data_IF_119438753963
#
_entry.id   IF_119438753963
#
_cell.length_a   1.000
_cell.length_b   1.000
_cell.length_c   1.000
_cell.angle_alpha   90.00
_cell.angle_beta   90.00
_cell.angle_gamma   90.00
#
_symmetry.space_group_name_H-M   'P 1'
#
loop_
_entity.id
_entity.type
_entity.pdbx_description
1 polymer ?
#
# COMPACT_ATOMS: atom_id res chain seq x y z
N UNK A 1 46.31 -46.36 -36.91
CA UNK A 1 45.00 -45.47 -36.88
C UNK A 1 44.98 -44.97 -35.61
N UNK A 2 44.80 -43.66 -34.83
CA UNK A 2 45.26 -43.77 -33.40
C UNK A 2 43.27 -43.29 -32.69
N UNK A 3 42.88 -44.03 -32.09
CA UNK A 3 41.67 -43.62 -31.73
C UNK A 3 42.09 -43.05 -30.86
N UNK A 4 41.41 -41.01 -31.00
CA UNK A 4 41.34 -39.73 -29.91
C UNK A 4 40.45 -40.16 -29.12
N UNK A 5 40.26 -40.65 -27.66
CA UNK A 5 39.60 -40.60 -26.73
C UNK A 5 39.35 -39.14 -26.26
N UNK A 6 38.13 -38.61 -26.76
CA UNK A 6 37.90 -37.09 -25.25
C UNK A 6 37.67 -37.11 -24.30
N UNK A 7 38.42 -36.90 -23.82
CA UNK A 7 38.51 -36.94 -22.10
C UNK A 7 37.44 -36.05 -21.67
N UNK A 8 36.56 -35.46 -21.78
CA UNK A 8 35.85 -34.36 -21.07
C UNK A 8 36.10 -34.36 -19.66
N UNK A 9 36.50 -33.01 -18.85
CA UNK A 9 37.08 -33.67 -17.27
C UNK A 9 35.48 -33.33 -16.84
N UNK A 10 35.57 -34.23 -16.03
CA UNK A 10 34.52 -34.35 -14.78
C UNK A 10 34.16 -33.15 -14.43
N UNK A 11 35.36 -31.84 -14.04
CA UNK A 11 34.92 -30.99 -13.53
C UNK A 11 34.24 -29.76 -14.60
N UNK A 12 34.26 -29.87 -15.52
CA UNK A 12 33.56 -29.44 -16.47
C UNK A 12 31.80 -29.30 -16.56
N UNK A 13 31.14 -30.59 -16.68
CA UNK A 13 30.24 -31.23 -16.13
C UNK A 13 29.46 -30.70 -14.66
N UNK A 14 30.72 -30.88 -13.78
CA UNK A 14 30.36 -30.03 -12.08
C UNK A 14 29.62 -28.76 -12.38
N UNK A 15 30.74 -27.92 -13.43
CA UNK A 15 30.29 -26.02 -13.13
C UNK A 15 29.12 -26.57 -14.01
N UNK A 16 28.90 -26.85 -14.83
CA UNK A 16 27.59 -26.80 -15.34
C UNK A 16 26.14 -26.74 -14.88
N UNK A 17 26.94 -27.59 -13.96
CA UNK A 17 25.20 -28.15 -12.84
C UNK A 17 25.53 -27.07 -11.60
N UNK A 18 25.70 -26.39 -11.40
CA UNK A 18 25.84 -25.31 -10.15
C UNK A 18 25.73 -24.26 -10.74
N UNK A 19 25.34 -23.68 -11.74
CA UNK A 19 24.69 -22.48 -12.59
C UNK A 19 23.18 -23.12 -12.21
N UNK A 20 22.42 -22.88 -11.07
CA UNK A 20 21.19 -22.84 -11.01
C UNK A 20 20.76 -21.74 -11.45
N UNK A 21 19.57 -21.40 -12.44
CA UNK A 21 18.64 -20.13 -13.26
C UNK A 21 18.54 -19.32 -11.72
N UNK A 22 18.95 -18.54 -11.54
CA UNK A 22 17.98 -17.21 -10.39
C UNK A 22 17.08 -17.55 -10.62
N UNK A 23 15.88 -17.55 -9.99
CA UNK A 23 14.32 -17.42 -10.33
C UNK A 23 14.76 -15.70 -10.14
N UNK A 24 14.60 -15.17 -11.12
CA UNK A 24 13.88 -13.43 -11.59
C UNK A 24 13.12 -14.06 -11.53
N UNK A 25 11.78 -13.51 -11.53
CA UNK A 25 10.17 -13.54 -12.09
C UNK A 25 11.03 -12.60 -13.19
N UNK A 26 10.94 -13.85 -14.52
CA UNK A 26 11.52 -13.29 -15.54
C UNK A 26 10.05 -13.51 -16.28
N UNK A 27 9.85 -12.83 -17.47
CA UNK A 27 8.17 -13.07 -18.71
C UNK A 27 8.33 -14.65 -18.75
N UNK A 28 7.59 -15.02 -18.88
CA UNK A 28 7.06 -16.63 -19.18
C UNK A 28 6.96 -16.53 -20.72
N UNK A 29 8.14 -16.61 -21.16
CA UNK A 29 8.09 -16.62 -22.41
C UNK A 29 7.40 -17.38 -23.33
N UNK A 30 6.88 -18.76 -22.71
CA UNK A 30 6.14 -19.91 -23.68
C UNK A 30 4.84 -19.27 -23.68
N UNK A 31 4.42 -18.84 -22.13
CA UNK A 31 3.05 -18.19 -22.33
C UNK A 31 2.98 -16.96 -23.11
N UNK A 32 3.53 -16.06 -22.88
CA UNK A 32 3.60 -14.71 -23.35
C UNK A 32 3.60 -14.44 -24.95
N UNK A 33 4.81 -15.73 -25.71
CA UNK A 33 5.01 -15.47 -26.72
C UNK A 33 4.56 -14.33 -28.21
N UNK A 34 3.09 -15.11 -28.07
CA UNK A 34 1.75 -15.31 -28.99
C UNK A 34 1.44 -13.16 -28.74
N UNK A 35 1.07 -13.07 -27.96
CA UNK A 35 0.64 -11.93 -27.53
C UNK A 35 1.34 -10.93 -27.20
N UNK A 36 1.90 -11.53 -27.30
CA UNK A 36 3.32 -10.24 -26.59
C UNK A 36 4.02 -9.60 -28.14
N UNK A 37 4.15 -10.80 -28.93
CA UNK A 37 4.51 -10.85 -30.52
C UNK A 37 3.72 -9.82 -31.38
N UNK A 38 2.53 -10.04 -31.37
CA UNK A 38 0.96 -9.34 -31.52
C UNK A 38 1.32 -7.94 -30.85
N UNK A 39 1.28 -8.01 -30.03
CA UNK A 39 1.12 -5.79 -29.22
C UNK A 39 2.33 -5.63 -29.90
N UNK A 40 3.68 -6.07 -29.96
CA UNK A 40 5.22 -5.64 -30.44
C UNK A 40 5.01 -4.69 -31.61
N UNK A 41 4.62 -5.74 -32.72
CA UNK A 41 4.41 -5.52 -34.25
C UNK A 41 3.42 -4.76 -34.46
N UNK A 42 1.87 -4.48 -33.83
CA UNK A 42 0.94 -3.34 -33.61
C UNK A 42 1.63 -2.28 -33.20
N UNK A 43 2.97 -2.02 -32.78
CA UNK A 43 3.40 -0.92 -32.41
C UNK A 43 2.81 -0.07 -30.73
N UNK A 44 2.01 -0.93 -30.12
CA UNK A 44 1.36 -0.81 -28.95
C UNK A 44 2.26 -0.78 -27.65
N UNK A 45 3.02 -1.82 -27.46
CA UNK A 45 3.92 -1.59 -26.46
C UNK A 45 5.85 -1.59 -26.42
N UNK A 46 5.65 0.06 -26.94
CA UNK A 46 7.17 0.37 -27.41
C UNK A 46 7.38 1.41 -26.21
N UNK A 47 6.35 1.49 -25.51
CA UNK A 47 7.31 3.19 -24.55
C UNK A 47 7.48 1.96 -22.98
N UNK A 48 8.39 2.94 -21.92
CA UNK A 48 8.63 2.39 -20.77
C UNK A 48 8.76 2.72 -19.56
N UNK A 49 7.86 2.74 -18.91
CA UNK A 49 7.23 3.43 -18.06
C UNK A 49 7.76 3.86 -16.40
N UNK A 50 9.37 3.50 -16.92
CA UNK A 50 10.42 3.34 -15.94
C UNK A 50 10.98 5.31 -16.65
N UNK A 51 10.89 5.28 -17.83
CA UNK A 51 11.73 6.65 -18.16
C UNK A 51 10.63 7.74 -17.78
N UNK A 52 9.74 7.79 -17.42
CA UNK A 52 8.28 8.34 -17.24
C UNK A 52 7.25 9.09 -18.78
N UNK A 53 8.06 8.07 -19.51
CA UNK A 53 7.17 7.90 -20.55
C UNK A 53 5.98 6.81 -20.64
N UNK A 54 4.68 7.21 -20.73
CA UNK A 54 3.48 5.94 -20.63
C UNK A 54 2.95 6.26 -22.03
N UNK A 55 3.11 7.19 -22.70
CA UNK A 55 1.85 7.53 -23.95
C UNK A 55 1.36 6.15 -24.42
N UNK A 56 2.07 4.64 -24.44
CA UNK A 56 1.30 3.61 -24.82
C UNK A 56 0.73 2.67 -24.33
N UNK A 57 0.74 2.84 -22.50
CA UNK A 57 0.70 1.77 -21.67
C UNK A 57 -0.74 1.14 -21.95
N UNK A 58 -1.60 2.52 -21.87
CA UNK A 58 -2.78 1.70 -22.18
C UNK A 58 -3.37 0.80 -22.94
N UNK A 59 -2.88 1.22 -24.61
CA UNK A 59 -2.75 -0.05 -25.49
C UNK A 59 -2.03 -0.59 -25.50
N UNK A 60 -1.00 -1.03 -24.66
CA UNK A 60 -0.59 -2.30 -24.39
C UNK A 60 -1.02 -2.97 -23.42
N UNK A 61 -1.74 -2.02 -22.16
CA UNK A 61 -2.27 -3.22 -21.33
C UNK A 61 -3.81 -3.89 -21.80
N UNK A 62 -4.27 -3.01 -23.30
CA UNK A 62 -5.78 -3.48 -23.80
C UNK A 62 -5.00 -4.45 -24.61
N UNK A 63 -3.76 -4.63 -25.53
CA UNK A 63 -3.48 -5.54 -26.39
C UNK A 63 -3.35 -7.11 -25.39
N UNK A 64 -2.56 -6.83 -24.05
CA UNK A 64 -1.94 -8.25 -23.44
C UNK A 64 -3.37 -8.75 -22.63
N UNK A 65 -4.36 -8.00 -22.15
CA UNK A 65 -5.81 -8.24 -21.85
C UNK A 65 -5.61 -9.31 -20.70
N UNK A 66 -5.98 -9.64 -20.84
CA UNK A 66 -5.65 -10.67 -18.94
C UNK A 66 -4.48 -11.24 -19.16
N UNK A 67 -3.41 -11.41 -20.06
CA UNK A 67 -2.37 -11.60 -19.94
C UNK A 67 -1.60 -10.76 -19.40
N UNK A 68 -1.77 -9.73 -18.87
CA UNK A 68 -1.17 -8.52 -18.41
C UNK A 68 -0.31 -8.62 -17.36
N UNK A 69 -0.95 -9.30 -16.27
CA UNK A 69 0.37 -9.65 -15.22
C UNK A 69 1.01 -10.81 -15.08
N UNK A 70 0.65 -11.85 -15.75
CA UNK A 70 1.63 -12.42 -16.29
C UNK A 70 2.68 -12.18 -17.29
N UNK A 71 2.75 -11.18 -18.37
CA UNK A 71 3.25 -10.84 -19.57
C UNK A 71 3.78 -9.08 -19.82
N UNK A 72 3.63 -8.74 -18.37
CA UNK A 72 3.51 -7.28 -18.77
C UNK A 72 5.68 -6.72 -18.46
N UNK A 73 6.17 -7.67 -17.77
CA UNK A 73 7.38 -7.98 -17.40
C UNK A 73 7.94 -8.49 -19.11
N UNK A 74 7.32 -8.88 -19.92
CA UNK A 74 8.08 -8.87 -21.09
C UNK A 74 8.72 -7.76 -22.03
N UNK A 75 7.16 -6.72 -21.40
CA UNK A 75 7.72 -5.71 -22.30
C UNK A 75 7.73 -4.04 -20.98
N UNK A 76 8.16 -4.68 -20.06
CA UNK A 76 8.78 -3.89 -19.44
C UNK A 76 8.16 -2.50 -18.78
N UNK A 77 6.79 -3.19 -18.61
CA UNK A 77 5.66 -2.23 -17.89
C UNK A 77 4.81 -2.66 -16.58
N UNK A 78 5.98 -4.18 -16.39
CA UNK A 78 5.20 -4.65 -14.55
C UNK A 78 5.68 -3.54 -14.04
N UNK A 79 4.43 -2.77 -12.73
CA UNK A 79 5.07 -2.06 -11.39
C UNK A 79 6.23 -2.79 -10.93
N UNK A 80 7.55 -2.83 -11.01
CA UNK A 80 8.55 -3.23 -9.73
C UNK A 80 7.84 -3.68 -9.01
N UNK A 81 7.88 -4.93 -8.81
CA UNK A 81 7.73 -6.22 -7.51
C UNK A 81 8.49 -5.78 -6.82
N UNK A 82 9.01 -5.13 -5.47
CA UNK A 82 9.73 -4.71 -4.79
C UNK A 82 9.59 -6.10 -3.97
N UNK A 83 9.74 -7.46 -3.95
CA UNK A 83 9.87 -9.00 -3.38
C UNK A 83 10.47 -8.23 -1.75
N UNK A 84 10.42 -7.24 -1.51
CA UNK A 84 10.69 -6.93 0.14
C UNK A 84 9.56 -7.40 0.69
N UNK A 85 9.50 -8.65 1.86
CA UNK A 85 8.64 -9.34 2.32
C UNK A 85 8.82 -8.04 3.61
N UNK A 86 7.84 -7.38 2.68
CA UNK A 86 6.56 -5.69 3.69
C UNK A 86 6.13 -6.43 4.99
N UNK A 87 6.62 -6.05 6.53
CA UNK A 87 6.51 -7.05 7.12
C UNK A 87 4.73 -7.30 7.78
N UNK A 88 4.97 -7.99 8.24
CA UNK A 88 3.55 -7.87 8.77
C UNK A 88 2.62 -6.62 9.28
N UNK A 89 3.45 -6.13 10.19
CA UNK A 89 3.43 -4.16 10.35
C UNK A 89 3.02 -3.41 9.51
N UNK A 90 3.48 -3.75 8.18
CA UNK A 90 3.09 -2.93 7.34
C UNK A 90 1.94 -2.82 6.09
N UNK A 91 0.94 -4.08 6.93
CA UNK A 91 0.20 -4.92 6.49
C UNK A 91 -0.87 -4.35 7.44
N UNK A 92 -2.58 -4.15 7.45
CA UNK A 92 -3.79 -4.33 8.01
C UNK A 92 -4.75 -3.89 7.28
N UNK A 93 -5.56 -4.22 8.02
CA UNK A 93 -7.04 -4.63 7.60
C UNK A 93 -7.70 -3.37 8.30
N UNK A 94 -8.37 -2.29 7.73
CA UNK A 94 -9.14 -1.56 8.28
C UNK A 94 -10.99 -1.38 7.51
N UNK A 95 -11.72 -1.04 8.38
CA UNK A 95 -13.25 -1.26 8.40
C UNK A 95 -13.68 0.19 9.31
N UNK A 96 -14.82 0.53 8.57
CA UNK A 96 -15.42 1.97 9.37
C UNK A 96 -16.82 1.02 10.07
N UNK A 97 -16.87 1.30 10.94
CA UNK A 97 -17.83 0.77 12.34
C UNK A 97 -19.07 1.39 12.43
N UNK A 98 -20.31 0.21 12.15
CA UNK A 98 -21.68 0.72 12.36
C UNK A 98 -22.06 1.04 13.96
N UNK A 99 -22.76 1.86 13.90
CA UNK A 99 -22.96 2.60 14.49
C UNK A 99 -22.24 3.14 16.03
N UNK A 100 -21.27 4.76 15.39
CA UNK A 100 -20.20 4.58 16.56
C UNK A 100 -21.01 5.74 17.84
N UNK A 101 -20.50 5.35 18.66
CA UNK A 101 -21.06 6.44 19.86
C UNK A 101 -19.48 7.20 20.39
N UNK A 102 -19.62 8.40 19.65
CA UNK A 102 -18.24 9.74 19.38
C UNK A 102 -17.98 9.91 20.62
N UNK A 103 -19.03 10.01 21.70
CA UNK A 103 -19.27 10.22 23.15
C UNK A 103 -18.28 9.50 24.23
N UNK A 104 -19.27 7.64 23.54
CA UNK A 104 -18.77 6.91 24.54
C UNK A 104 -16.90 6.66 24.19
N UNK A 105 -16.46 7.12 22.92
CA UNK A 105 -15.22 7.33 22.82
C UNK A 105 -14.25 8.37 23.15
N UNK A 106 -14.90 9.60 23.17
CA UNK A 106 -14.29 10.39 24.11
C UNK A 106 -13.84 10.09 25.59
N UNK A 107 -15.08 10.06 25.83
CA UNK A 107 -15.04 9.74 27.51
C UNK A 107 -14.11 8.96 28.22
N UNK A 108 -13.91 8.10 27.17
CA UNK A 108 -12.76 6.37 27.39
C UNK A 108 -11.45 7.23 27.44
N UNK A 109 -11.52 8.07 26.06
CA UNK A 109 -9.85 8.42 26.01
C UNK A 109 -9.44 9.90 26.56
N UNK A 110 -10.10 10.48 27.22
CA UNK A 110 -10.30 11.89 27.91
C UNK A 110 -9.44 11.59 29.09
N UNK A 111 -8.13 11.82 29.37
CA UNK A 111 -7.58 12.42 31.10
C UNK A 111 -6.94 10.73 31.06
N UNK A 112 -6.30 10.96 32.33
CA UNK A 112 -5.37 9.27 32.41
C UNK A 112 -5.80 8.21 32.93
N UNK A 113 -5.73 7.29 32.04
CA UNK A 113 -6.99 5.91 31.98
C UNK A 113 -5.71 4.71 33.00
N UNK A 114 -6.59 4.40 33.87
CA UNK A 114 -5.49 3.06 34.44
C UNK A 114 -5.79 1.79 34.07
N UNK A 115 -6.32 1.88 32.46
CA UNK A 115 -6.09 0.76 31.78
C UNK A 115 -4.95 0.41 30.61
N UNK A 116 -5.00 -0.87 30.34
CA UNK A 116 -3.67 -1.12 29.39
C UNK A 116 -3.57 -0.72 27.99
N UNK A 117 -3.86 0.51 28.01
CA UNK A 117 -4.31 1.02 26.52
C UNK A 117 -3.49 2.38 26.37
N UNK A 118 -2.75 2.23 24.79
CA UNK A 118 -1.89 3.30 24.87
C UNK A 118 -2.72 4.45 23.46
N UNK A 119 -2.92 5.38 24.59
CA UNK A 119 -3.98 6.55 23.87
C UNK A 119 -2.96 7.25 23.00
N UNK A 120 -3.02 8.04 21.78
CA UNK A 120 -2.57 8.44 21.06
C UNK A 120 -3.31 9.84 20.25
N UNK A 121 -3.01 10.75 20.88
CA UNK A 121 -3.66 11.92 19.99
C UNK A 121 -2.38 12.75 18.86
N UNK A 122 -2.63 13.01 18.11
CA UNK A 122 -2.11 14.04 16.99
C UNK A 122 -2.63 14.69 16.15
N UNK A 123 -2.18 15.83 15.27
CA UNK A 123 -3.14 16.52 14.92
C UNK A 123 -3.62 16.27 13.04
N UNK A 124 -4.84 16.03 12.65
CA UNK A 124 -5.05 15.44 11.61
C UNK A 124 -4.31 15.52 10.72
N UNK A 125 -3.23 16.55 10.24
CA UNK A 125 -2.96 16.83 9.26
C UNK A 125 -1.48 16.16 9.16
N UNK A 126 -0.98 15.23 10.33
CA UNK A 126 -0.23 14.48 10.28
C UNK A 126 -0.82 12.73 9.59
N UNK A 127 -1.89 12.41 9.88
CA UNK A 127 -2.11 11.03 9.14
C UNK A 127 -1.76 11.05 7.43
N UNK A 128 -2.51 12.55 7.01
CA UNK A 128 -1.77 12.84 5.63
C UNK A 128 -0.52 12.72 5.14
N UNK A 129 0.21 13.39 5.73
CA UNK A 129 1.59 14.09 5.60
C UNK A 129 2.42 12.50 5.53
N UNK A 130 1.91 11.16 5.84
CA UNK A 130 2.26 10.05 5.10
C UNK A 130 1.95 9.75 3.53
N UNK A 131 1.01 10.63 2.87
CA UNK A 131 0.78 10.51 1.85
C UNK A 131 1.49 11.56 0.61
N UNK A 132 2.81 11.42 1.07
CA UNK A 132 4.10 12.00 0.12
C UNK A 132 3.61 12.47 -1.32
N UNK A 133 2.91 11.20 -2.09
CA UNK A 133 2.31 11.42 -3.32
C UNK A 133 1.28 12.11 -3.29
N UNK A 134 0.19 12.51 -2.69
CA UNK A 134 -1.14 13.14 -2.72
C UNK A 134 -0.65 14.49 -2.61
N UNK A 135 0.30 15.39 -1.90
CA UNK A 135 0.70 16.54 -1.48
C UNK A 135 1.57 16.71 -2.68
N UNK A 136 2.28 16.46 -3.46
CA UNK A 136 2.93 16.41 -4.76
C UNK A 136 1.46 17.05 -5.51
N UNK A 137 0.36 15.88 -5.40
CA UNK A 137 -0.18 16.60 -6.82
C UNK A 137 -1.76 17.92 -6.68
N UNK A 138 -1.47 17.86 -5.04
CA UNK A 138 -2.51 18.90 -4.76
C UNK A 138 -1.65 20.43 -4.99
N UNK A 139 -0.37 20.15 -5.15
CA UNK A 139 0.35 21.64 -4.87
C UNK A 139 0.84 21.31 -6.65
N UNK A 140 1.07 20.55 -7.16
CA UNK A 140 0.82 20.31 -8.87
C UNK A 140 -0.78 21.22 -9.52
N UNK A 141 -1.31 20.88 -8.93
CA UNK A 141 -2.96 21.53 -8.84
C UNK A 141 -2.84 23.01 -8.98
N UNK A 142 -2.62 23.29 -7.76
CA UNK A 142 -2.44 24.93 -7.15
C UNK A 142 -1.43 25.94 -7.96
N UNK A 143 -0.39 25.15 -8.49
CA UNK A 143 0.68 25.89 -9.46
C UNK A 143 -0.26 26.05 -11.24
N UNK A 144 -1.44 25.03 -11.16
CA UNK A 144 -1.74 25.10 -12.36
C UNK A 144 -2.79 25.84 -12.75
N UNK A 145 -3.60 26.29 -11.37
CA UNK A 145 -4.33 27.12 -11.40
C UNK A 145 -4.64 28.40 -11.14
N UNK A 146 -3.74 29.51 -11.79
CA UNK A 146 -3.33 31.08 -11.54
C UNK A 146 -4.14 31.38 -13.02
N UNK A 147 -5.21 30.49 -13.39
CA UNK A 147 -6.04 31.51 -14.29
C UNK A 147 -7.55 31.21 -14.02
N UNK A 148 -7.97 31.99 -13.72
CA UNK A 148 -9.53 33.14 -13.22
C UNK A 148 -10.13 31.89 -14.11
N UNK A 149 -10.98 31.09 -13.32
CA UNK A 149 -11.90 30.51 -13.28
C UNK A 149 -12.97 30.76 -12.27
N UNK A 150 -14.11 31.62 -12.37
CA UNK A 150 -15.33 32.18 -11.47
C UNK A 150 -15.89 30.69 -11.36
N UNK A 151 -15.98 29.57 -10.16
CA UNK A 151 -17.06 28.42 -10.47
C UNK A 151 -18.27 29.46 -9.09
N UNK A 152 -19.68 29.06 -9.42
CA UNK A 152 -20.45 29.58 -8.59
C UNK A 152 -20.34 28.94 -7.50
N UNK A 153 -20.59 29.18 -6.33
CA UNK A 153 -20.47 29.18 -4.92
C UNK A 153 -21.48 27.81 -4.56
N UNK A 154 -20.88 26.69 -3.95
CA UNK A 154 -21.57 25.50 -3.06
C UNK A 154 -20.95 26.16 -2.08
N UNK A 155 -21.05 26.48 -0.79
CA UNK A 155 -20.53 26.05 0.12
C UNK A 155 -20.02 24.92 0.98
N UNK A 156 -18.93 23.83 1.04
CA UNK A 156 -18.54 23.60 1.68
C UNK A 156 -17.10 24.20 2.32
N UNK A 157 -17.18 25.28 2.87
CA UNK A 157 -16.52 25.73 3.95
C UNK A 157 -16.50 25.13 5.20
N UNK A 158 -16.04 24.08 5.21
CA UNK A 158 -15.45 23.67 6.85
C UNK A 158 -14.71 24.21 7.14
N UNK A 159 -15.30 25.18 8.10
CA UNK A 159 -14.85 26.15 8.86
C UNK A 159 -13.20 26.02 9.14
N UNK A 160 -12.38 26.56 9.21
CA UNK A 160 -11.25 26.37 9.09
C UNK A 160 -10.82 27.21 10.40
N UNK A 161 -11.55 26.85 11.92
CA UNK A 161 -11.88 27.75 13.05
C UNK A 161 -10.49 26.77 14.36
N UNK A 162 -9.37 27.19 14.66
CA UNK A 162 -8.68 26.66 15.92
C UNK A 162 -7.50 26.10 15.59
N UNK A 163 -6.78 25.86 15.97
CA UNK A 163 -5.25 25.14 15.76
C UNK A 163 -5.50 23.91 17.16
N UNK A 164 -6.53 24.11 17.45
CA UNK A 164 -6.37 23.25 18.97
C UNK A 164 -7.90 21.64 18.55
N UNK A 165 -8.93 22.04 17.76
CA UNK A 165 -10.26 21.56 18.03
C UNK A 165 -9.99 20.16 16.67
N UNK A 166 -8.50 19.88 16.43
CA UNK A 166 -8.79 18.58 15.56
C UNK A 166 -7.43 17.66 15.56
N UNK A 167 -7.58 17.04 17.01
CA UNK A 167 -6.62 16.35 16.91
C UNK A 167 -7.33 14.92 16.75
N UNK A 168 -6.58 14.06 16.06
CA UNK A 168 -7.20 12.83 15.57
C UNK A 168 -6.91 12.11 17.39
N UNK A 169 -7.68 11.03 17.72
CA UNK A 169 -7.00 10.32 18.81
C UNK A 169 -7.55 8.78 18.56
N UNK A 170 -6.87 8.25 18.68
CA UNK A 170 -6.81 6.71 18.42
C UNK A 170 -6.34 5.58 19.85
N UNK A 171 -6.37 4.69 19.97
CA UNK A 171 -6.05 3.85 21.30
C UNK A 171 -5.60 2.43 20.33
N UNK A 172 -4.47 1.95 20.71
CA UNK A 172 -3.68 0.78 20.78
C UNK A 172 -4.24 0.03 21.91
N UNK A 173 -4.40 -1.03 21.73
CA UNK A 173 -4.70 -2.22 22.57
C UNK A 173 -3.05 -3.06 23.37
N UNK A 174 -2.70 -3.22 24.40
CA UNK A 174 -1.09 -3.47 24.65
C UNK A 174 -1.38 -5.59 24.06
N UNK A 175 -2.56 -5.90 24.09
CA UNK A 175 -2.52 -7.50 24.09
C UNK A 175 -2.84 -7.52 22.77
N UNK A 176 -2.33 -8.51 22.00
CA UNK A 176 -2.68 -8.93 20.74
C UNK A 176 -4.32 -9.54 20.62
N UNK A 177 -4.86 -9.30 19.34
CA UNK A 177 -6.13 -10.12 19.02
C UNK A 177 -6.32 -10.12 18.10
N UNK A 178 -7.67 -11.39 17.51
CA UNK A 178 -7.59 -11.41 16.42
C UNK A 178 -8.90 -10.09 15.68
N UNK A 179 -8.70 -10.18 14.57
CA UNK A 179 -9.64 -9.10 13.76
C UNK A 179 -10.59 -8.47 14.63
N UNK A 180 -11.12 -9.63 14.35
CA UNK A 180 -12.74 -10.06 15.11
C UNK A 180 -12.87 -9.50 16.51
N UNK A 181 -12.13 -9.65 17.27
CA UNK A 181 -11.82 -9.40 19.02
C UNK A 181 -11.52 -7.73 18.65
N UNK A 182 -10.68 -7.11 17.69
CA UNK A 182 -10.17 -6.09 17.66
C UNK A 182 -11.98 -5.19 17.03
N UNK A 183 -12.37 -5.33 15.98
CA UNK A 183 -13.68 -5.15 15.71
C UNK A 183 -14.41 -4.89 17.24
N UNK A 184 -15.23 -5.82 18.01
CA UNK A 184 -16.15 -5.52 19.03
C UNK A 184 -15.54 -4.75 19.91
N UNK A 185 -14.21 -4.85 20.44
CA UNK A 185 -13.40 -4.07 21.55
C UNK A 185 -13.53 -2.39 20.99
N UNK A 186 -13.37 -2.22 19.58
CA UNK A 186 -13.25 -0.94 19.23
C UNK A 186 -15.09 -0.61 19.32
N UNK A 187 -16.06 -1.43 18.76
CA UNK A 187 -17.33 -1.35 18.75
C UNK A 187 -17.80 -0.69 20.30
N UNK A 188 -17.17 -1.51 21.32
CA UNK A 188 -17.75 -1.68 22.34
C UNK A 188 -17.07 0.05 23.26
N UNK A 189 -15.98 0.29 22.75
CA UNK A 189 -15.43 1.70 23.20
C UNK A 189 -16.27 2.77 22.22
N UNK A 190 -17.10 2.81 21.11
CA UNK A 190 -18.08 3.73 20.98
C UNK A 190 -16.82 4.09 19.50
N UNK A 191 -15.72 3.70 19.34
CA UNK A 191 -14.42 4.48 17.86
C UNK A 191 -15.47 4.24 16.58
N UNK A 192 -15.25 5.05 15.80
CA UNK A 192 -15.49 5.25 14.86
C UNK A 192 -15.15 4.47 13.61
N UNK A 193 -13.86 4.04 13.52
CA UNK A 193 -13.40 2.84 12.58
C UNK A 193 -12.20 2.20 13.69
N UNK A 194 -11.84 0.67 12.99
CA UNK A 194 -10.54 0.50 13.36
C UNK A 194 -9.45 -0.11 12.46
N UNK A 195 -8.15 -0.12 12.83
CA UNK A 195 -7.68 -0.79 12.08
C UNK A 195 -6.81 -2.06 12.58
N UNK A 196 -6.80 -2.97 11.95
CA UNK A 196 -6.04 -4.34 12.45
C UNK A 196 -4.78 -4.69 11.66
N UNK A 197 -3.78 -4.57 12.22
CA UNK A 197 -2.37 -4.69 11.73
C UNK A 197 -2.33 -6.20 11.97
N UNK A 198 -1.48 -7.06 10.80
CA UNK A 198 -1.25 -8.05 10.30
C UNK A 198 -0.24 -8.83 11.12
N UNK A 199 -0.03 -8.22 12.41
CA UNK A 199 1.03 -8.83 13.31
C UNK A 199 0.25 -8.64 15.02
N UNK A 200 -1.59 -8.56 14.49
CA UNK A 200 -2.47 -9.10 15.88
C UNK A 200 -2.12 -7.49 16.98
N UNK A 201 -2.14 -6.40 16.33
CA UNK A 201 -2.51 -5.02 16.79
C UNK A 201 -3.06 -4.49 16.49
N UNK A 202 -4.19 -3.98 17.51
CA UNK A 202 -5.79 -3.82 17.27
C UNK A 202 -5.80 -1.60 17.70
N UNK A 203 -6.27 -1.08 16.81
CA UNK A 203 -6.40 0.16 16.96
C UNK A 203 -7.77 0.93 16.48
N UNK A 204 -8.21 1.62 17.93
CA UNK A 204 -9.70 2.26 17.47
C UNK A 204 -9.16 3.65 17.20
N UNK A 205 -9.95 3.91 16.27
CA UNK A 205 -9.91 5.58 15.64
C UNK A 205 -11.06 6.06 15.86
N UNK A 206 -11.08 7.26 16.50
CA UNK A 206 -11.88 8.63 16.99
C UNK A 206 -12.62 9.07 15.95
N UNK A 207 -13.69 9.49 16.20
CA UNK A 207 -14.11 10.20 15.09
C UNK A 207 -14.16 11.75 13.99
N UNK A 208 -12.90 12.13 15.26
CA UNK A 208 -11.94 12.92 14.73
C UNK A 208 -10.66 12.92 13.74
N UNK A 209 -10.59 11.47 13.14
CA UNK A 209 -9.64 11.16 12.11
C UNK A 209 -9.85 11.05 11.11
N UNK A 210 -9.28 11.64 9.53
CA UNK A 210 -9.96 11.85 8.51
C UNK A 210 -10.18 10.74 7.81
N UNK A 211 -9.00 9.27 8.18
CA UNK A 211 -8.79 8.55 7.54
C UNK A 211 -8.82 7.18 8.03
N UNK A 212 -7.87 6.45 8.56
CA UNK A 212 -7.81 4.87 9.73
C UNK A 212 -6.66 5.18 10.35
N UNK A 213 -6.33 6.59 10.92
CA UNK A 213 -5.25 6.69 12.07
C UNK A 213 -3.82 6.30 11.47
N UNK A 214 -2.57 5.92 12.89
CA UNK A 214 -2.07 5.62 12.20
C UNK A 214 -1.31 4.91 11.21
N UNK A 215 -0.77 4.77 10.21
CA UNK A 215 0.06 3.42 9.76
C UNK A 215 1.32 3.14 10.62
N UNK A 216 1.49 3.09 11.67
CA UNK A 216 2.24 2.81 12.61
C UNK A 216 1.89 1.79 13.66
N UNK A 217 2.21 0.60 14.11
CA UNK A 217 2.19 -0.31 15.18
C UNK A 217 2.64 0.23 16.46
N UNK A 218 1.94 0.32 17.14
CA UNK A 218 2.39 0.78 18.50
C UNK A 218 1.87 0.06 19.65
N UNK A 219 1.01 -1.38 20.11
CA UNK A 219 0.98 -2.30 20.91
C UNK A 219 2.20 -2.84 21.67
N UNK A 220 2.43 -3.16 22.56
CA UNK A 220 3.02 -2.86 23.56
C UNK A 220 3.54 -5.16 22.89
N UNK A 221 2.51 -5.74 23.36
CA UNK A 221 3.02 -7.00 23.58
C UNK A 221 2.66 -8.03 22.29
N UNK A 222 2.75 -7.30 21.16
CA UNK A 222 2.91 -8.04 20.01
C UNK A 222 3.95 -8.43 19.38
N UNK A 223 4.47 -9.51 18.48
CA UNK A 223 5.29 -9.53 17.79
C UNK A 223 5.41 -8.64 16.47
N UNK A 224 6.92 -8.65 16.16
CA UNK A 224 6.98 -7.32 15.13
C UNK A 224 7.09 -8.31 13.84
#
# INVERSE_FOLDING_TARGET
>A
MRSGNVVIPAAAVLLFLLSGPSLTDACNKALCASDVSKCLIQELCQCRPTDGNCSCCKECMLCLGTLWDECCDCVGMCNPKNYSDTPPTSKSTVEELHEPIPSLFRALTEGETQLNWNIVSFPVAEELSHHENLVSFLETLNEAQSQNVSVPGNSIHARYDSDKDHMCTVVYFDDCMSIHQCKVSCESMGASKYRWFHNACCECIGPECIDYGSKSVKCMNCMF
#
